data_IF_975733876796
#
_entry.id   IF_975733876796
#
_cell.length_a   1.000
_cell.length_b   1.000
_cell.length_c   1.000
_cell.angle_alpha   90.00
_cell.angle_beta   90.00
_cell.angle_gamma   90.00
#
_symmetry.space_group_name_H-M   'P 1'
#
loop_
_entity.id
_entity.type
_entity.pdbx_description
1 polymer ?
#
# COMPACT_ATOMS: atom_id res chain seq x y z
N UNK A 1 -1.16 1.55 26.09
CA UNK A 1 -2.01 3.13 26.20
C UNK A 1 -3.64 2.97 25.75
N UNK A 2 -4.24 3.32 26.68
CA UNK A 2 -6.04 3.35 26.25
C UNK A 2 -6.14 4.82 26.15
N UNK A 3 -6.44 5.26 24.58
CA UNK A 3 -6.53 6.63 24.30
C UNK A 3 -8.62 6.52 24.21
N UNK A 4 -8.71 7.68 24.94
CA UNK A 4 -10.06 7.90 25.56
C UNK A 4 -10.48 8.36 24.35
N UNK A 5 -10.97 8.27 23.63
CA UNK A 5 -12.06 9.39 22.32
C UNK A 5 -13.38 9.41 22.23
N UNK A 6 -14.15 10.45 22.50
CA UNK A 6 -15.57 10.61 22.90
C UNK A 6 -16.52 10.37 21.32
N UNK A 7 -17.67 9.38 21.15
CA UNK A 7 -18.25 9.56 19.89
C UNK A 7 -18.91 10.71 19.08
N UNK A 8 -18.63 11.17 18.49
CA UNK A 8 -19.52 12.15 17.76
C UNK A 8 -20.98 12.51 18.13
N UNK A 9 -21.23 13.37 18.25
CA UNK A 9 -22.98 14.04 18.78
C UNK A 9 -23.76 13.02 18.08
N UNK A 10 -23.55 13.03 16.31
CA UNK A 10 -24.25 13.01 15.33
C UNK A 10 -24.03 11.09 15.27
N UNK A 11 -23.15 10.67 15.39
CA UNK A 11 -23.00 9.03 15.49
C UNK A 11 -23.54 8.80 16.83
N UNK A 12 -23.63 9.01 17.62
CA UNK A 12 -24.21 9.05 19.18
C UNK A 12 -25.70 8.77 18.70
N UNK A 13 -26.49 10.03 18.30
CA UNK A 13 -27.80 10.48 17.76
C UNK A 13 -28.55 9.23 16.93
N UNK A 14 -27.28 8.73 15.70
CA UNK A 14 -27.49 8.00 15.17
C UNK A 14 -27.89 6.83 15.44
N UNK A 15 -27.07 6.20 16.34
CA UNK A 15 -27.23 5.35 17.31
C UNK A 15 -28.49 4.93 18.35
N UNK A 16 -28.27 5.94 18.54
CA UNK A 16 -29.95 6.06 19.51
C UNK A 16 -31.43 5.74 19.31
N UNK A 17 -31.23 6.17 17.64
CA UNK A 17 -32.49 6.19 16.39
C UNK A 17 -32.62 5.10 16.49
N UNK A 18 -31.88 4.17 16.71
CA UNK A 18 -31.85 2.76 16.30
C UNK A 18 -32.84 1.84 18.06
N UNK A 19 -34.53 1.65 17.89
CA UNK A 19 -35.12 1.06 18.44
C UNK A 19 -35.66 -0.39 18.80
N UNK A 20 -37.03 -0.43 19.43
CA UNK A 20 -37.04 -2.15 19.42
C UNK A 20 -37.80 -1.88 18.19
N UNK A 21 -37.79 -0.68 17.16
CA UNK A 21 -38.91 -0.90 16.02
C UNK A 21 -38.00 -0.74 14.86
N UNK A 22 -36.89 -0.75 15.22
CA UNK A 22 -35.62 -0.82 13.86
C UNK A 22 -35.95 -1.69 12.98
N UNK A 23 -35.96 -0.88 11.46
CA UNK A 23 -36.16 -2.10 10.34
C UNK A 23 -34.78 -2.10 9.64
N UNK A 24 -34.27 -3.20 8.82
CA UNK A 24 -33.38 -3.43 8.46
C UNK A 24 -33.07 -2.10 6.79
N UNK A 25 -33.97 -1.19 6.79
CA UNK A 25 -33.35 0.12 5.95
C UNK A 25 -32.73 0.92 6.97
N UNK A 26 -33.17 0.94 8.06
CA UNK A 26 -32.34 2.12 9.19
C UNK A 26 -31.23 1.99 9.69
N UNK A 27 -30.69 0.59 9.43
CA UNK A 27 -29.34 0.22 9.55
C UNK A 27 -28.53 0.06 8.30
N UNK A 28 -29.48 -0.12 7.47
CA UNK A 28 -28.11 -0.10 6.49
C UNK A 28 -28.30 1.58 5.79
N UNK A 29 -28.95 2.85 6.48
CA UNK A 29 -28.84 4.02 6.15
C UNK A 29 -27.53 4.54 7.21
N UNK A 30 -27.50 3.74 8.42
CA UNK A 30 -26.45 4.41 9.16
C UNK A 30 -25.05 3.65 8.62
N UNK A 31 -25.28 2.59 8.29
CA UNK A 31 -23.73 1.92 7.28
C UNK A 31 -23.25 2.63 6.34
N UNK A 32 -24.45 3.14 5.60
CA UNK A 32 -24.13 4.27 4.58
C UNK A 32 -23.39 5.78 4.94
N UNK A 33 -23.93 5.87 5.71
CA UNK A 33 -23.78 7.40 6.49
C UNK A 33 -22.05 7.22 7.30
N UNK A 34 -21.93 6.34 7.94
CA UNK A 34 -20.79 5.77 8.93
C UNK A 34 -19.45 5.05 8.44
N UNK A 35 -20.11 4.30 7.30
CA UNK A 35 -19.29 3.37 7.42
C UNK A 35 -19.46 1.47 8.39
N UNK A 36 -18.69 1.38 8.44
CA UNK A 36 -18.88 -0.43 9.08
C UNK A 36 -17.24 -0.67 9.90
N UNK A 37 -16.21 0.35 9.85
CA UNK A 37 -15.12 0.32 10.53
C UNK A 37 -14.66 1.35 10.89
N UNK A 38 -13.70 1.94 12.23
CA UNK A 38 -12.98 2.45 12.47
C UNK A 38 -11.20 2.40 12.46
N UNK A 39 -10.20 3.55 12.10
CA UNK A 39 -9.60 3.35 12.36
C UNK A 39 -8.29 3.00 13.20
N UNK A 40 -8.34 1.96 13.74
CA UNK A 40 -7.60 2.23 14.84
C UNK A 40 -5.82 2.38 15.23
N UNK A 41 -5.38 2.33 13.51
CA UNK A 41 -4.06 2.50 13.63
C UNK A 41 -3.76 2.80 12.25
N UNK A 42 -2.99 3.59 11.95
CA UNK A 42 -2.83 3.97 10.29
C UNK A 42 -1.38 4.68 10.68
N UNK A 43 -0.11 4.38 9.20
CA UNK A 43 0.26 4.83 8.95
C UNK A 43 0.75 5.71 8.05
N UNK A 44 0.46 6.72 8.52
CA UNK A 44 1.21 8.15 7.44
C UNK A 44 2.50 8.31 7.39
N UNK A 45 2.87 8.89 6.11
CA UNK A 45 3.97 9.15 5.41
C UNK A 45 3.76 9.45 3.59
N UNK A 46 5.13 9.54 3.20
CA UNK A 46 5.37 9.33 1.78
C UNK A 46 5.12 7.81 1.02
N UNK A 47 4.51 8.06 0.22
CA UNK A 47 5.03 6.81 -0.77
C UNK A 47 4.85 6.76 -2.46
N UNK A 48 6.12 6.66 -2.55
CA UNK A 48 6.31 6.39 -4.33
C UNK A 48 5.60 4.97 -4.34
N UNK A 49 5.18 4.94 -5.87
CA UNK A 49 4.62 3.64 -6.64
C UNK A 49 5.22 3.39 -7.70
N UNK A 50 5.87 2.67 -8.47
CA UNK A 50 6.02 2.68 -9.64
C UNK A 50 6.31 1.03 -10.34
N UNK A 51 5.39 0.99 -11.26
CA UNK A 51 5.35 -0.37 -11.73
C UNK A 51 6.04 -1.05 -13.09
N UNK A 52 7.01 -1.31 -13.56
CA UNK A 52 7.98 -1.44 -14.80
C UNK A 52 7.27 -2.90 -15.35
N UNK A 53 6.72 -2.27 -16.74
CA UNK A 53 6.36 -3.28 -17.61
C UNK A 53 7.39 -3.76 -18.67
N UNK A 54 7.76 -5.00 -18.26
CA UNK A 54 8.50 -5.57 -19.53
C UNK A 54 7.78 -6.53 -20.43
N UNK A 55 8.00 -6.44 -21.86
CA UNK A 55 7.65 -6.93 -22.54
C UNK A 55 6.88 -8.76 -22.73
N UNK A 56 8.28 -9.31 -21.93
CA UNK A 56 8.68 -10.43 -21.53
C UNK A 56 9.21 -11.21 -20.33
N UNK A 57 9.25 -12.41 -19.93
CA UNK A 57 9.69 -12.44 -18.97
C UNK A 57 11.04 -12.87 -19.06
N UNK A 58 11.99 -13.15 -20.41
CA UNK A 58 13.44 -13.47 -20.67
C UNK A 58 14.06 -11.82 -20.63
N UNK A 59 13.03 -11.11 -20.82
CA UNK A 59 13.60 -9.43 -20.85
C UNK A 59 13.69 -9.14 -19.96
N UNK A 60 12.82 -9.33 -18.99
CA UNK A 60 13.11 -8.54 -17.57
C UNK A 60 14.49 -9.63 -16.82
N UNK A 61 14.16 -10.79 -16.99
CA UNK A 61 15.49 -11.75 -16.64
C UNK A 61 16.69 -11.00 -17.17
N UNK A 62 17.16 -10.86 -18.27
CA UNK A 62 18.33 -10.61 -19.05
C UNK A 62 18.57 -8.85 -18.36
N UNK A 63 18.07 -8.04 -18.19
CA UNK A 63 18.09 -6.71 -17.64
C UNK A 63 18.14 -6.55 -16.17
N UNK A 64 17.60 -7.81 -15.32
CA UNK A 64 18.08 -8.13 -13.89
C UNK A 64 19.66 -8.37 -13.69
N UNK A 65 19.76 -9.40 -14.57
CA UNK A 65 21.06 -9.87 -14.51
C UNK A 65 22.18 -8.63 -15.04
N UNK A 66 21.94 -8.11 -15.73
CA UNK A 66 22.97 -7.35 -15.79
C UNK A 66 22.87 -6.09 -15.12
N UNK A 67 21.96 -6.05 -14.67
CA UNK A 67 21.83 -4.85 -13.57
C UNK A 67 22.87 -5.31 -12.18
N UNK A 68 22.61 -6.65 -11.55
CA UNK A 68 23.71 -7.17 -10.95
C UNK A 68 25.11 -7.15 -10.71
N UNK A 69 24.96 -7.28 -12.85
CA UNK A 69 26.74 -7.16 -12.81
C UNK A 69 27.04 -5.63 -12.74
N UNK A 70 26.05 -4.97 -13.36
CA UNK A 70 26.62 -3.46 -13.28
C UNK A 70 27.22 -2.79 -11.86
N UNK A 71 25.89 -2.78 -10.66
CA UNK A 71 25.86 -2.91 -9.95
C UNK A 71 26.97 -3.35 -8.76
N UNK A 72 27.64 -4.20 -9.28
CA UNK A 72 28.69 -5.02 -8.23
C UNK A 72 29.81 -4.75 -9.81
N UNK A 73 29.98 -3.77 -9.97
CA UNK A 73 31.35 -3.16 -10.88
C UNK A 73 32.16 -4.07 -11.88
N UNK A 74 31.40 -5.52 -11.87
CA UNK A 74 31.56 -6.27 -12.79
C UNK A 74 31.90 -6.15 -14.34
N UNK A 75 31.52 -5.41 -14.91
CA UNK A 75 31.15 -4.58 -16.72
C UNK A 75 32.59 -3.86 -16.54
N UNK A 76 33.46 -3.02 -15.83
CA UNK A 76 34.32 -2.69 -15.67
C UNK A 76 35.92 -3.51 -15.63
N UNK A 77 35.12 -4.87 -14.74
CA UNK A 77 36.55 -5.70 -14.87
C UNK A 77 37.03 -6.44 -15.86
N UNK A 78 36.07 -6.30 -16.55
CA UNK A 78 36.43 -7.26 -17.52
C UNK A 78 36.75 -6.93 -18.90
N UNK A 79 36.90 -5.30 -19.33
CA UNK A 79 37.65 -4.45 -20.02
C UNK A 79 38.71 -3.76 -19.86
N UNK A 80 38.92 -3.78 -18.64
CA UNK A 80 40.53 -3.65 -17.58
C UNK A 80 41.10 -4.61 -17.77
N UNK A 81 40.77 -6.24 -17.93
CA UNK A 81 41.64 -6.99 -18.09
C UNK A 81 42.07 -7.35 -19.86
N UNK A 82 40.64 -7.06 -20.79
CA UNK A 82 40.97 -7.54 -21.92
C UNK A 82 42.07 -5.86 -22.88
N UNK A 83 42.50 -4.99 -21.84
CA UNK A 83 43.60 -4.25 -22.31
C UNK A 83 44.73 -4.51 -21.75
N UNK A 84 45.08 -5.44 -21.26
CA UNK A 84 46.41 -5.65 -20.79
C UNK A 84 47.00 -6.66 -21.47
N UNK A 85 46.84 -7.37 -22.38
CA UNK A 85 46.99 -8.75 -23.23
C UNK A 85 47.49 -7.45 -24.47
N UNK A 86 47.35 -6.43 -24.70
CA UNK A 86 48.15 -5.85 -26.33
C UNK A 86 49.22 -5.15 -25.49
#
# INVERSE_FOLDING_TARGET
MQTHIFLPIAFSSAIHSLDGATQRSDYVSILREFGNHYVQEAVYGFQESCTIWYPNKQVQRQLWLEYQDISKGRTYASTASATRDL
#
